data_IF_412231186393
#
_entry.id   IF_412231186393
#
_cell.length_a   1.000
_cell.length_b   1.000
_cell.length_c   1.000
_cell.angle_alpha   90.00
_cell.angle_beta   90.00
_cell.angle_gamma   90.00
#
_symmetry.space_group_name_H-M   'P 1'
#
loop_
_entity.id
_entity.type
_entity.pdbx_description
1 polymer ?
#
# COMPACT_ATOMS: atom_id res chain seq x y z
N UNK A 1 6.35 18.22 0.49
CA UNK A 1 5.08 17.53 0.71
C UNK A 1 4.77 16.43 0.69
N UNK A 2 4.25 15.67 1.97
CA UNK A 2 4.11 14.39 1.90
C UNK A 2 3.13 13.56 0.92
N UNK A 3 1.99 14.33 0.27
CA UNK A 3 1.32 13.58 -0.44
C UNK A 3 1.61 13.88 -1.88
N UNK A 4 2.61 14.65 -2.03
CA UNK A 4 3.76 14.06 -3.08
C UNK A 4 4.38 13.10 -3.62
N UNK A 5 4.52 12.74 -2.46
CA UNK A 5 5.09 10.97 -2.41
C UNK A 5 4.36 10.07 -1.97
N UNK A 6 3.93 9.92 -1.19
CA UNK A 6 2.71 9.19 -1.07
C UNK A 6 1.58 9.12 -1.97
N UNK A 7 1.08 9.74 -2.93
CA UNK A 7 -0.06 9.36 -3.81
C UNK A 7 1.03 8.44 -5.00
N UNK A 8 1.99 8.98 -5.62
CA UNK A 8 3.03 7.78 -6.61
C UNK A 8 2.83 6.45 -5.51
N UNK A 9 3.48 6.53 -4.40
CA UNK A 9 3.72 4.81 -4.14
C UNK A 9 2.44 4.54 -3.62
N UNK A 10 1.33 5.11 -3.19
CA UNK A 10 -0.26 4.54 -3.31
C UNK A 10 -0.67 3.43 -4.81
N UNK A 11 -0.71 4.50 -5.36
CA UNK A 11 -0.73 4.51 -7.29
C UNK A 11 -0.22 3.37 -7.43
N UNK A 12 1.07 3.36 -7.25
CA UNK A 12 2.10 2.45 -7.72
C UNK A 12 1.41 0.35 -7.02
N UNK A 13 1.04 0.75 -5.54
CA UNK A 13 1.08 -0.64 -4.67
C UNK A 13 -0.69 -0.47 -5.47
N UNK A 14 -1.71 -0.07 -5.72
CA UNK A 14 -2.72 -0.64 -6.03
C UNK A 14 -2.34 -1.28 -7.45
N UNK A 15 -1.63 -0.62 -8.28
CA UNK A 15 -1.52 -1.19 -9.40
C UNK A 15 -0.93 -2.44 -9.58
N UNK A 16 0.46 -2.40 -8.57
CA UNK A 16 0.99 -3.79 -8.30
C UNK A 16 0.21 -5.10 -7.98
N UNK A 17 -0.25 -4.60 -7.23
CA UNK A 17 -1.70 -5.77 -6.13
C UNK A 17 -2.54 -6.23 -7.70
N UNK A 18 -3.39 -5.20 -8.61
CA UNK A 18 -3.91 -5.57 -9.23
C UNK A 18 -3.48 -6.56 -10.49
N UNK A 19 -2.05 -6.23 -10.62
CA UNK A 19 -1.75 -7.16 -11.46
C UNK A 19 -0.73 -8.50 -11.28
N UNK A 20 -0.81 -8.26 -9.98
CA UNK A 20 0.10 -9.45 -9.15
C UNK A 20 1.09 -9.58 -9.22
N UNK A 21 1.88 -8.53 -9.14
CA UNK A 21 3.65 -8.28 -8.89
C UNK A 21 3.75 -7.98 -7.66
N UNK A 22 4.47 -9.53 -7.60
CA UNK A 22 5.22 -9.05 -6.31
C UNK A 22 6.05 -8.11 -5.76
N UNK A 23 7.38 -8.78 -6.80
CA UNK A 23 8.28 -8.13 -7.10
C UNK A 23 8.20 -6.54 -6.98
N UNK A 24 7.03 -5.85 -7.25
CA UNK A 24 6.83 -4.50 -8.22
C UNK A 24 5.81 -3.66 -6.78
N UNK A 25 5.44 -4.55 -6.11
CA UNK A 25 4.49 -4.68 -4.74
C UNK A 25 5.54 -4.37 -3.25
N UNK A 26 6.79 -4.57 -3.74
CA UNK A 26 7.25 -4.58 -2.11
C UNK A 26 8.69 -3.86 -2.52
N UNK A 27 8.73 -3.50 -3.78
CA UNK A 27 9.89 -2.58 -4.71
C UNK A 27 10.06 -1.08 -3.85
N UNK A 28 8.92 -0.64 -2.93
CA UNK A 28 9.88 0.60 -2.04
C UNK A 28 9.26 0.44 -0.41
N UNK A 29 9.00 -1.32 -0.19
CA UNK A 29 9.36 -1.24 1.47
C UNK A 29 10.55 -1.35 1.81
N UNK A 30 10.13 -0.92 3.09
CA UNK A 30 11.58 -1.06 4.12
C UNK A 30 12.55 -2.59 4.14
N UNK A 31 13.66 -2.74 4.63
CA UNK A 31 13.89 -3.66 4.89
C UNK A 31 13.86 -4.47 5.54
N UNK A 32 12.83 -3.87 6.81
CA UNK A 32 12.26 -4.56 7.98
C UNK A 32 11.11 -5.41 7.90
N UNK A 33 10.51 -4.32 6.61
CA UNK A 33 9.02 -4.81 6.36
C UNK A 33 9.34 -6.55 5.69
N UNK A 34 10.16 -6.26 4.72
CA UNK A 34 9.80 -7.13 3.21
C UNK A 34 10.67 -8.56 4.34
N UNK A 35 11.40 -8.57 5.31
CA UNK A 35 12.10 -9.56 6.15
C UNK A 35 10.55 -10.77 6.65
N UNK A 36 9.67 -9.33 6.90
CA UNK A 36 8.31 -10.04 7.96
C UNK A 36 7.50 -10.53 6.88
N UNK A 37 7.53 -10.59 5.78
CA UNK A 37 7.02 -10.81 4.81
C UNK A 37 6.97 -12.06 3.95
N UNK A 38 6.19 -13.15 3.73
CA UNK A 38 6.77 -14.59 3.37
C UNK A 38 5.94 -14.26 1.92
N UNK A 39 6.76 -14.46 0.57
CA UNK A 39 6.38 -14.63 -0.91
C UNK A 39 5.20 -15.64 -0.62
N UNK A 40 4.89 -16.34 -0.30
CA UNK A 40 4.06 -17.51 -0.47
C UNK A 40 3.00 -16.90 0.17
N UNK A 41 2.95 -16.29 1.34
CA UNK A 41 1.32 -16.08 2.08
C UNK A 41 1.15 -14.56 0.98
N UNK A 42 2.47 -13.77 0.66
CA UNK A 42 1.81 -12.62 -0.09
C UNK A 42 1.29 -12.95 -1.56
N UNK A 43 1.92 -14.20 -2.56
CA UNK A 43 1.21 -14.86 -3.35
C UNK A 43 -0.45 -15.36 -3.26
N UNK A 44 -0.14 -15.97 -2.22
CA UNK A 44 -1.97 -16.52 -1.86
C UNK A 44 -2.92 -14.88 -1.45
N UNK A 45 -2.58 -14.21 -0.95
CA UNK A 45 -3.26 -12.71 -0.83
C UNK A 45 -3.77 -12.57 -2.36
N UNK A 46 -2.67 -12.23 -3.28
CA UNK A 46 -3.23 -11.62 -4.31
C UNK A 46 -3.58 -12.94 -5.28
N UNK A 47 -3.61 -14.10 -5.25
CA UNK A 47 -4.34 -15.09 -5.76
C UNK A 47 -5.70 -15.21 -5.69
N UNK A 48 -6.21 -14.94 -4.28
CA UNK A 48 -7.05 -15.74 -3.78
C UNK A 48 -8.38 -14.36 -3.36
N UNK A 49 -7.63 -13.41 -3.10
CA UNK A 49 -8.45 -11.94 -2.57
C UNK A 49 -9.02 -11.17 -3.75
N UNK A 50 -10.14 -11.25 -3.97
CA UNK A 50 -10.79 -10.79 -5.20
C UNK A 50 -11.15 -9.18 -5.01
N UNK A 51 -10.71 -9.25 -3.88
CA UNK A 51 -10.71 -7.27 -3.37
C UNK A 51 -8.86 -6.39 -4.11
N UNK A 52 -8.35 -7.53 -3.23
CA UNK A 52 -6.73 -6.85 -3.69
C UNK A 52 -6.63 -7.15 -5.24
N UNK A 53 -7.08 -8.03 -6.32
CA UNK A 53 -6.73 -7.49 -7.51
C UNK A 53 -7.68 -6.93 -8.24
N UNK A 54 -8.65 -6.22 -7.45
CA UNK A 54 -10.00 -5.69 -8.26
C UNK A 54 -9.98 -3.82 -7.02
N UNK A 55 -8.95 -3.06 -7.46
CA UNK A 55 -9.20 -2.18 -6.51
C UNK A 55 -9.22 -0.96 -7.61
N UNK A 56 -9.85 0.07 -7.02
CA UNK A 56 -9.66 1.28 -8.08
C UNK A 56 -8.62 1.72 -8.38
N UNK A 57 -7.80 2.24 -9.02
CA UNK A 57 -6.77 3.01 -9.14
C UNK A 57 -6.62 4.66 -8.83
N UNK A 58 -8.12 5.11 -8.76
CA UNK A 58 -8.33 6.25 -7.95
C UNK A 58 -7.93 6.81 -6.99
N UNK A 59 -6.68 7.76 -6.82
CA UNK A 59 -6.80 7.91 -5.15
C UNK A 59 -7.46 8.87 -4.24
N UNK A 60 -7.99 9.09 -3.25
CA UNK A 60 -9.22 9.38 -2.70
C UNK A 60 -8.68 9.64 -0.84
N UNK A 61 -8.03 10.54 -0.63
CA UNK A 61 -7.27 11.21 0.16
C UNK A 61 -8.12 11.33 1.41
N UNK A 62 -8.00 10.78 2.69
CA UNK A 62 -8.54 11.14 3.77
C UNK A 62 -7.80 12.19 4.63
N UNK A 63 -6.52 11.88 5.47
CA UNK A 63 -6.15 12.38 5.84
C UNK A 63 -4.74 11.76 6.18
N UNK A 64 -4.18 12.41 7.13
CA UNK A 64 -2.81 12.05 7.97
C UNK A 64 -2.57 11.79 9.33
N UNK A 65 -1.57 10.74 10.02
CA UNK A 65 -1.54 10.88 11.36
C UNK A 65 -0.16 10.90 11.40
N UNK A 66 0.63 11.30 12.43
CA UNK A 66 1.91 11.56 12.50
C UNK A 66 2.45 10.71 13.83
N UNK A 67 2.78 9.82 13.82
CA UNK A 67 3.45 9.38 15.08
C UNK A 67 4.92 8.95 15.01
N UNK A 68 5.33 9.15 15.95
CA UNK A 68 7.06 9.50 15.70
C UNK A 68 8.14 9.92 14.90
N UNK A 69 9.22 8.68 13.96
CA UNK A 69 9.32 9.23 12.92
C UNK A 69 8.33 8.52 11.85
N UNK A 70 7.12 8.36 11.89
CA UNK A 70 5.91 7.58 10.56
C UNK A 70 5.43 8.78 10.16
N UNK A 71 5.22 8.79 9.51
CA UNK A 71 3.36 8.98 8.90
C UNK A 71 2.73 8.14 8.62
N UNK A 72 1.55 8.26 8.53
CA UNK A 72 0.11 7.18 8.32
C UNK A 72 -0.48 8.20 7.28
N UNK A 73 -0.51 7.66 6.09
CA UNK A 73 -1.35 8.33 5.35
C UNK A 73 -2.62 7.78 4.87
N UNK A 74 -3.97 8.15 4.97
CA UNK A 74 -5.13 7.21 4.96
C UNK A 74 -5.60 7.49 3.72
N UNK A 75 -6.48 6.86 3.15
CA UNK A 75 -6.96 6.85 1.94
C UNK A 75 -8.47 6.18 1.67
N UNK A 76 -9.44 6.49 1.08
CA UNK A 76 -10.64 5.98 0.89
C UNK A 76 -10.62 4.86 -0.39
N UNK A 77 -10.54 3.70 -0.10
CA UNK A 77 -10.33 3.05 -1.32
C UNK A 77 -11.76 2.28 -1.64
N UNK A 78 -11.74 2.09 -3.30
CA UNK A 78 -13.00 1.64 -3.61
C UNK A 78 -12.32 0.26 -4.22
N UNK A 79 -13.17 -0.91 -4.80
CA UNK A 79 -13.14 -1.81 -5.66
C UNK A 79 -13.86 -1.78 -6.42
N UNK A 80 -13.78 -1.96 -8.28
CA UNK A 80 -13.87 -2.26 -9.48
C UNK A 80 -14.70 -2.69 -9.86
N UNK A 81 -15.22 -3.84 -8.09
CA UNK A 81 -16.05 -5.38 -8.87
C UNK A 81 -16.82 -5.44 -7.09
N UNK A 82 -16.46 -5.27 -6.11
CA UNK A 82 -17.56 -5.26 -5.22
C UNK A 82 -18.16 -3.50 -4.83
N UNK A 83 -19.01 -3.42 -4.57
CA UNK A 83 -19.62 -2.23 -3.65
C UNK A 83 -18.69 -2.03 -2.53
N UNK A 84 -18.75 -0.68 -1.64
CA UNK A 84 -18.73 -0.50 -0.79
C UNK A 84 -17.59 0.17 -0.85
N UNK A 85 -16.81 0.57 0.35
CA UNK A 85 -15.64 1.75 0.78
C UNK A 85 -14.85 0.76 1.92
N UNK A 86 -13.80 1.02 1.06
CA UNK A 86 -12.39 0.22 2.79
C UNK A 86 -11.49 1.89 2.51
N UNK A 87 -10.65 1.14 3.91
CA UNK A 87 -9.33 2.25 4.45
C UNK A 87 -8.50 1.82 4.04
N UNK A 88 -7.57 2.32 3.32
CA UNK A 88 -6.24 2.13 2.17
C UNK A 88 -5.37 3.05 3.63
N UNK A 89 -4.25 2.40 3.68
CA UNK A 89 -3.29 2.43 5.08
C UNK A 89 -2.03 2.43 4.39
N UNK A 90 -1.12 3.67 4.19
CA UNK A 90 0.18 3.35 3.92
C UNK A 90 1.36 4.47 5.15
N UNK A 91 2.06 3.54 5.62
CA UNK A 91 3.02 4.25 6.29
C UNK A 91 4.25 4.13 5.95
N UNK A 92 5.01 5.37 6.04
CA UNK A 92 6.03 5.69 5.19
C UNK A 92 6.88 6.62 6.44
N UNK A 93 7.99 5.89 6.00
CA UNK A 93 9.40 6.41 7.11
C UNK A 93 10.61 6.71 6.20
N UNK A 94 11.55 7.39 6.82
CA UNK A 94 13.31 7.14 6.65
C UNK A 94 14.04 5.35 6.87
N UNK A 95 14.37 5.01 5.80
CA UNK A 95 15.62 4.15 6.32
C UNK A 95 17.05 4.16 5.21
N UNK A 96 17.57 4.61 5.94
CA UNK A 96 19.08 5.21 5.24
C UNK A 96 18.96 6.73 4.14
N UNK A 97 18.25 7.34 4.97
CA UNK A 97 18.04 8.58 3.95
C UNK A 97 16.60 8.41 3.13
N UNK A 98 16.32 7.19 2.58
CA UNK A 98 15.40 7.14 1.58
C UNK A 98 14.04 7.45 2.62
N UNK A 99 13.08 7.29 1.86
CA UNK A 99 11.50 7.40 2.05
C UNK A 99 11.72 5.78 1.82
N UNK A 100 10.54 5.22 2.43
CA UNK A 100 10.12 3.70 2.21
C UNK A 100 9.10 2.83 2.91
N UNK A 101 8.07 2.33 2.17
CA UNK A 101 7.08 2.02 2.90
C UNK A 101 7.72 1.13 4.61
N UNK A 102 6.69 1.42 5.35
CA UNK A 102 7.13 0.56 6.75
C UNK A 102 5.24 0.08 6.64
N UNK A 103 4.41 0.16 6.17
CA UNK A 103 2.96 -0.43 6.34
C UNK A 103 2.39 -0.04 5.16
N UNK A 104 1.29 -1.45 4.41
CA UNK A 104 0.18 -0.90 3.50
C UNK A 104 -0.76 -2.10 3.78
N UNK A 105 -1.72 -1.71 4.01
CA UNK A 105 -3.02 -2.61 4.44
C UNK A 105 -4.59 -2.24 3.73
N UNK A 106 -5.44 -2.65 3.31
CA UNK A 106 -6.74 -2.02 3.36
C UNK A 106 -7.66 -3.18 4.57
N UNK A 107 -8.62 -2.31 4.94
CA UNK A 107 -9.20 -2.65 6.01
C UNK A 107 -10.78 -2.45 5.98
#
# INVERSE_FOLDING_TARGET
>A
EILAIANPLWSHLLHASNTGQYGEFVKYFSENLVRGLNEIEVGKQFANSELTRNLSESIEFIGTIRRGVHVTVLYRQRSTKKEGEWLGRLVLGYEDEDIKIFGASIF
#
